data_IF_680544135919
#
_entry.id   IF_680544135919
#
_cell.length_a   1.000
_cell.length_b   1.000
_cell.length_c   1.000
_cell.angle_alpha   90.00
_cell.angle_beta   90.00
_cell.angle_gamma   90.00
#
_symmetry.space_group_name_H-M   'P 1'
#
loop_
_entity.id
_entity.type
_entity.pdbx_description
1 polymer ?
#
# COMPACT_ATOMS: atom_id res chain seq x y z
N UNK A 1 11.10 2.67 -14.19
CA UNK A 1 10.89 3.36 -12.73
C UNK A 1 11.43 2.60 -11.64
N UNK A 2 10.77 1.74 -10.91
CA UNK A 2 11.76 1.17 -9.87
C UNK A 2 12.80 0.46 -9.84
N UNK A 3 13.97 0.17 -11.00
CA UNK A 3 14.88 0.14 -10.69
C UNK A 3 15.75 1.03 -10.76
N UNK A 4 15.29 2.12 -11.28
CA UNK A 4 16.23 3.24 -11.96
C UNK A 4 16.68 3.89 -9.92
N UNK A 5 15.80 3.98 -9.63
CA UNK A 5 15.44 4.10 -8.09
C UNK A 5 16.68 3.73 -7.35
N UNK A 6 16.57 2.36 -7.64
CA UNK A 6 16.90 1.72 -6.25
C UNK A 6 18.49 1.50 -6.68
N UNK A 7 18.85 1.89 -8.34
CA UNK A 7 20.01 2.15 -8.47
C UNK A 7 20.62 3.49 -8.12
N UNK A 8 19.76 4.42 -8.26
CA UNK A 8 20.18 5.79 -8.07
C UNK A 8 20.30 6.28 -6.61
N UNK A 9 19.58 5.51 -5.49
CA UNK A 9 19.35 6.47 -4.41
C UNK A 9 19.72 5.06 -3.05
N UNK A 10 20.15 5.48 -2.15
CA UNK A 10 20.81 4.85 -0.74
C UNK A 10 18.91 4.22 -0.44
N UNK A 11 18.37 2.82 -0.69
CA UNK A 11 17.01 2.86 -0.03
C UNK A 11 17.07 1.67 1.09
N UNK A 12 16.51 1.87 2.58
CA UNK A 12 16.48 0.58 3.52
C UNK A 12 15.21 -0.49 3.43
N UNK A 13 14.66 -0.07 2.03
CA UNK A 13 13.82 -1.04 2.12
C UNK A 13 12.48 0.32 1.66
N UNK A 14 11.06 -0.93 0.99
CA UNK A 14 10.90 -0.40 -0.30
C UNK A 14 8.84 -1.21 0.65
N UNK A 15 7.67 0.12 0.61
CA UNK A 15 6.84 -1.02 0.64
C UNK A 15 5.54 -0.58 -0.96
N UNK A 16 4.88 -1.43 -1.06
CA UNK A 16 4.73 -1.68 -2.22
C UNK A 16 2.82 -1.56 -1.96
N UNK A 17 2.50 -0.29 -2.57
CA UNK A 17 1.12 0.30 -2.69
C UNK A 17 0.43 0.04 -4.16
N UNK A 18 -0.39 -0.69 -4.29
CA UNK A 18 -0.99 -1.55 -5.43
C UNK A 18 -2.63 -1.18 -5.17
N UNK A 19 -3.41 -1.36 -5.74
CA UNK A 19 -5.13 -1.35 -6.21
C UNK A 19 -5.76 -2.35 -6.45
N UNK A 20 -7.25 -3.18 -6.23
CA UNK A 20 -7.41 -4.34 -6.57
C UNK A 20 -7.10 -4.90 -7.82
N UNK A 21 -7.15 -4.31 -8.51
CA UNK A 21 -7.74 -4.42 -10.11
C UNK A 21 -6.57 -5.77 -10.67
N UNK A 22 -7.19 -6.64 -11.46
CA UNK A 22 -6.64 -8.12 -11.54
C UNK A 22 -5.63 -7.66 -12.23
N UNK A 23 -5.12 -6.88 -12.96
CA UNK A 23 -3.96 -6.30 -14.48
C UNK A 23 -2.44 -5.78 -12.69
N UNK A 24 -2.86 -5.74 -11.93
CA UNK A 24 -1.92 -5.10 -11.10
C UNK A 24 -0.89 -5.93 -10.63
N UNK A 25 -1.11 -7.41 -10.80
CA UNK A 25 -0.68 -8.61 -10.23
C UNK A 25 0.44 -8.85 -10.55
N UNK A 26 0.74 -8.57 -11.92
CA UNK A 26 2.22 -8.69 -12.33
C UNK A 26 2.97 -7.41 -12.42
N UNK A 27 2.37 -5.90 -11.82
CA UNK A 27 3.19 -5.33 -11.68
C UNK A 27 3.53 -5.46 -10.22
N UNK A 28 2.98 -5.77 -9.23
CA UNK A 28 3.56 -6.25 -7.85
C UNK A 28 4.71 -7.34 -8.41
N UNK A 29 4.36 -8.39 -8.88
CA UNK A 29 5.58 -9.83 -8.92
C UNK A 29 6.96 -8.69 -9.69
N UNK A 30 7.11 -8.23 -10.16
CA UNK A 30 8.03 -7.42 -10.88
C UNK A 30 8.84 -6.55 -9.77
N UNK A 31 7.62 -5.77 -9.64
CA UNK A 31 8.13 -4.63 -8.31
C UNK A 31 9.24 -6.04 -7.17
N UNK A 32 8.76 -6.75 -7.04
CA UNK A 32 9.14 -7.68 -5.83
C UNK A 32 10.33 -8.16 -6.62
N UNK A 33 10.40 -9.20 -7.57
CA UNK A 33 11.51 -9.48 -8.35
C UNK A 33 12.43 -8.40 -8.43
N UNK A 34 12.59 -7.47 -8.92
CA UNK A 34 13.57 -5.91 -8.76
C UNK A 34 13.99 -5.55 -7.41
N UNK A 35 13.00 -5.95 -6.39
CA UNK A 35 14.00 -5.47 -5.27
C UNK A 35 14.70 -6.60 -4.71
N UNK A 36 14.14 -8.03 -5.06
CA UNK A 36 14.80 -9.13 -4.19
C UNK A 36 16.46 -9.04 -5.46
N UNK A 37 16.46 -9.19 -6.87
CA UNK A 37 17.67 -8.95 -7.24
C UNK A 37 18.61 -8.27 -6.70
N UNK A 38 17.83 -7.22 -6.18
CA UNK A 38 19.02 -5.88 -5.39
C UNK A 38 19.45 -5.83 -4.08
N UNK A 39 18.79 -6.95 -3.41
CA UNK A 39 18.95 -7.27 -1.84
C UNK A 39 18.12 -6.21 -1.36
N UNK A 40 16.91 -5.73 -1.73
CA UNK A 40 15.91 -4.74 -0.74
C UNK A 40 14.95 -4.96 -0.44
N UNK A 41 15.09 -4.86 0.96
CA UNK A 41 14.11 -5.23 1.71
C UNK A 41 12.87 -5.08 0.99
N UNK A 42 11.92 -5.77 1.17
CA UNK A 42 10.01 -5.40 1.37
C UNK A 42 9.73 -5.12 2.48
N UNK A 43 8.95 -4.12 3.02
CA UNK A 43 8.15 -4.18 4.67
C UNK A 43 6.48 -4.89 4.33
N UNK A 44 6.43 -4.27 2.86
CA UNK A 44 5.32 -5.32 3.00
C UNK A 44 3.99 -4.60 1.30
N UNK A 45 3.16 -5.08 1.45
CA UNK A 45 1.97 -4.64 0.57
C UNK A 45 1.22 -3.71 1.26
N UNK A 46 0.41 -2.78 0.57
CA UNK A 46 -0.15 -1.88 0.89
C UNK A 46 -1.29 -1.61 -0.36
N UNK A 47 -2.90 -2.26 0.04
CA UNK A 47 -4.01 -2.18 -1.14
C UNK A 47 -4.69 -0.96 -0.86
N UNK A 48 -4.34 0.29 -1.71
CA UNK A 48 -5.56 1.22 -1.95
C UNK A 48 -6.65 0.67 -2.38
N UNK A 49 -7.78 2.06 -2.74
CA UNK A 49 -8.69 1.57 -3.10
C UNK A 49 -9.87 0.43 -2.83
N UNK A 50 -9.23 -0.31 -1.68
CA UNK A 50 -9.93 -1.69 -1.64
C UNK A 50 -11.69 -1.69 -1.25
N UNK A 51 -12.20 -0.84 -0.97
CA UNK A 51 -13.79 -0.80 -1.35
C UNK A 51 -13.87 1.10 -1.11
N UNK A 52 -15.63 1.16 -0.94
CA UNK A 52 -16.00 2.27 -0.93
C UNK A 52 -16.73 2.46 -0.14
N UNK A 53 -16.99 3.40 1.41
CA UNK A 53 -18.07 3.15 2.45
C UNK A 53 -19.28 3.79 2.14
N UNK A 54 -20.66 3.34 1.78
CA UNK A 54 -21.35 4.78 1.94
C UNK A 54 -21.49 5.35 3.05
N UNK A 55 -21.42 6.93 3.00
CA UNK A 55 -21.90 7.93 4.01
C UNK A 55 -23.18 7.69 4.47
N UNK A 56 -24.23 6.91 3.73
CA UNK A 56 -25.52 6.69 4.03
C UNK A 56 -25.70 5.48 5.08
N UNK A 57 -24.78 4.62 4.80
CA UNK A 57 -25.50 3.35 5.50
C UNK A 57 -23.84 2.42 6.18
N UNK A 58 -23.14 3.13 5.57
CA UNK A 58 -21.71 2.38 6.12
C UNK A 58 -21.23 1.13 5.69
N UNK A 59 -22.03 0.74 4.45
CA UNK A 59 -21.88 -0.08 3.72
C UNK A 59 -21.04 -0.18 3.11
N UNK A 60 -19.73 -1.33 3.01
CA UNK A 60 -18.74 -1.33 2.33
C UNK A 60 -18.88 -2.28 0.91
N UNK A 61 -18.32 -1.56 -0.17
CA UNK A 61 -18.71 -2.02 -1.70
C UNK A 61 -17.42 -2.04 -1.99
N UNK A 62 -17.15 -3.30 -2.86
CA UNK A 62 -15.49 -3.70 -3.39
C UNK A 62 -15.97 -2.65 -4.75
N UNK A 63 -15.53 -1.45 -4.93
CA UNK A 63 -15.83 -1.30 -6.19
C UNK A 63 -15.20 -2.02 -7.38
N UNK A 64 -14.05 -2.45 -7.74
CA UNK A 64 -13.20 -3.52 -8.63
C UNK A 64 -13.35 -5.09 -8.04
N UNK A 65 -14.65 -5.48 -7.50
CA UNK A 65 -14.81 -6.48 -7.21
C UNK A 65 -14.29 -7.33 -6.47
N UNK A 66 -13.51 -8.77 -6.33
CA UNK A 66 -12.96 -9.71 -5.24
C UNK A 66 -11.27 -9.45 -5.52
N UNK A 67 -11.03 -8.25 -4.31
CA UNK A 67 -9.06 -8.01 -4.58
C UNK A 67 -8.80 -9.90 -4.59
N UNK A 68 -7.56 -9.86 -5.22
CA UNK A 68 -6.27 -10.98 -5.19
C UNK A 68 -5.20 -10.34 -4.62
N UNK A 69 -5.27 -8.89 -3.81
CA UNK A 69 -4.09 -8.91 -3.82
C UNK A 69 -3.46 -9.99 -2.10
N UNK A 70 -4.39 -9.96 -1.28
CA UNK A 70 -3.93 -10.79 -0.37
C UNK A 70 -3.03 -12.09 -0.76
N UNK A 71 -3.89 -12.85 -1.61
CA UNK A 71 -3.19 -13.52 -2.60
C UNK A 71 -2.28 -13.85 -2.55
N UNK A 72 -1.68 -12.65 -3.45
CA UNK A 72 -0.39 -12.03 -4.33
C UNK A 72 0.29 -12.43 -2.84
N UNK A 73 0.10 -11.40 -1.97
CA UNK A 73 1.29 -10.97 -1.05
C UNK A 73 1.61 -12.40 -0.18
N UNK A 74 0.34 -13.47 0.08
CA UNK A 74 0.81 -14.75 0.38
C UNK A 74 1.61 -15.57 -0.48
N UNK A 75 1.61 -15.77 -1.65
CA UNK A 75 2.35 -16.13 -3.03
C UNK A 75 3.87 -15.79 -2.75
N UNK A 76 4.30 -14.50 -2.48
CA UNK A 76 5.65 -13.86 -2.65
C UNK A 76 6.02 -13.71 -0.86
N UNK A 77 5.68 -14.56 -0.34
CA UNK A 77 5.99 -14.34 1.32
C UNK A 77 6.06 -12.87 2.08
N UNK A 78 4.76 -11.93 1.69
CA UNK A 78 4.13 -10.74 1.97
C UNK A 78 3.68 -10.58 2.84
N UNK A 79 3.55 -9.79 3.70
CA UNK A 79 2.66 -8.94 4.62
C UNK A 79 1.83 -7.78 3.92
N UNK A 80 0.26 -8.06 4.10
CA UNK A 80 -0.64 -7.10 3.69
C UNK A 80 -0.84 -6.35 4.93
N UNK A 81 -0.58 -5.07 5.06
CA UNK A 81 -0.12 -4.46 6.34
C UNK A 81 -1.61 -3.54 5.96
N UNK A 82 -2.29 -3.27 4.93
CA UNK A 82 -3.47 -2.20 4.94
C UNK A 82 -4.55 -1.93 3.77
N UNK A 83 -5.67 -2.27 4.09
CA UNK A 83 -6.55 -1.75 2.82
C UNK A 83 -7.25 -0.69 2.80
N UNK A 84 -7.24 0.29 1.85
CA UNK A 84 -7.79 1.71 2.35
C UNK A 84 -8.44 1.61 1.45
N UNK A 85 -9.80 2.80 2.19
CA UNK A 85 -11.09 2.84 0.92
C UNK A 85 -10.61 3.49 0.39
N UNK A 86 -11.70 4.35 -0.52
CA UNK A 86 -11.72 5.10 -1.52
C UNK A 86 -12.61 6.11 -0.29
N UNK A 87 -11.46 7.41 -0.09
CA UNK A 87 -12.36 8.52 0.32
C UNK A 87 -12.03 9.60 -0.26
N UNK A 88 -13.11 10.62 -0.75
CA UNK A 88 -13.20 11.61 -1.31
C UNK A 88 -12.94 12.87 -0.43
N UNK A 89 -12.95 12.75 1.21
CA UNK A 89 -12.56 13.71 1.69
C UNK A 89 -10.92 13.61 2.25
N UNK A 90 -10.32 12.34 2.04
CA UNK A 90 -8.99 12.15 1.93
C UNK A 90 -8.14 12.86 0.87
N UNK A 91 -9.29 12.60 -0.23
CA UNK A 91 -8.66 13.26 -1.53
C UNK A 91 -8.62 14.49 -1.51
N UNK A 92 -9.74 15.03 -1.34
CA UNK A 92 -9.96 16.64 -0.99
C UNK A 92 -9.01 17.41 0.06
N UNK A 93 -8.53 16.58 0.89
CA UNK A 93 -7.60 17.12 2.04
C UNK A 93 -5.93 17.21 1.20
N UNK A 94 -5.58 16.26 0.33
CA UNK A 94 -4.82 16.01 -0.29
C UNK A 94 -4.43 17.52 -1.44
N UNK A 95 -5.35 17.62 -1.98
CA UNK A 95 -5.25 18.02 -3.11
C UNK A 95 -5.22 19.70 -2.43
N UNK A 96 -5.64 20.21 -1.64
CA UNK A 96 -5.96 21.58 -0.66
C UNK A 96 -4.28 21.34 0.18
N UNK A 97 -3.70 20.36 0.34
CA UNK A 97 -2.44 20.47 0.80
C UNK A 97 -2.43 20.14 2.33
N UNK A 98 -4.02 20.42 2.94
CA UNK A 98 -3.71 19.89 4.19
C UNK A 98 -4.43 18.34 4.20
N UNK A 99 -3.33 17.18 4.03
CA UNK A 99 -3.37 15.94 4.23
C UNK A 99 -3.69 15.68 6.13
N UNK A 100 -2.50 16.68 6.43
CA UNK A 100 -2.47 16.45 8.39
C UNK A 100 -3.61 16.70 8.80
N UNK A 101 -4.56 17.14 8.28
CA UNK A 101 -6.17 17.12 8.71
C UNK A 101 -7.23 16.50 8.77
N UNK A 102 -6.76 14.98 7.76
CA UNK A 102 -7.51 13.64 7.83
C UNK A 102 -7.51 13.34 8.93
N UNK A 103 -8.24 12.53 9.70
CA UNK A 103 -8.59 11.34 10.65
C UNK A 103 -9.43 10.38 9.72
N UNK A 104 -8.30 9.52 9.64
CA UNK A 104 -8.95 7.93 9.26
C UNK A 104 -6.96 6.91 10.18
N UNK A 105 -7.78 5.75 10.32
CA UNK A 105 -7.08 5.08 11.54
C UNK A 105 -6.63 4.08 10.32
N UNK A 106 -6.92 3.82 8.96
CA UNK A 106 -6.47 2.52 8.38
C UNK A 106 -5.08 2.41 8.14
N UNK A 107 -4.63 3.41 8.28
CA UNK A 107 -2.53 3.37 8.06
C UNK A 107 -1.89 3.24 9.50
N UNK A 108 -2.41 3.89 10.23
CA UNK A 108 -1.78 3.18 12.02
C UNK A 108 -1.09 1.86 11.81
N UNK A 109 -1.39 0.85 11.69
CA UNK A 109 -0.77 -0.14 11.79
C UNK A 109 0.03 -0.40 10.57
N UNK A 110 0.73 -0.20 9.41
CA UNK A 110 1.50 0.32 8.45
C UNK A 110 2.52 1.42 9.33
N UNK A 111 1.99 2.48 10.17
CA UNK A 111 3.31 2.96 11.07
C UNK A 111 4.05 2.40 12.13
N UNK A 112 2.65 2.01 12.52
CA UNK A 112 3.63 1.25 14.11
C UNK A 112 4.26 0.12 13.88
N UNK A 113 4.18 -0.73 12.34
CA UNK A 113 5.05 -1.87 12.31
C UNK A 113 6.28 -1.45 11.39
N UNK A 114 6.48 0.30 10.75
CA UNK A 114 7.70 0.88 10.31
C UNK A 114 8.44 0.87 11.71
N UNK A 115 7.86 1.54 12.62
CA UNK A 115 8.84 2.41 13.76
C UNK A 115 9.32 1.12 14.03
N UNK A 116 8.47 -0.22 14.37
CA UNK A 116 9.36 -1.26 15.24
C UNK A 116 10.68 -1.60 14.20
N UNK A 117 10.40 -1.30 12.83
CA UNK A 117 11.74 -1.80 12.11
C UNK A 117 12.93 -0.62 11.92
N UNK A 118 12.56 0.44 12.67
CA UNK A 118 13.72 1.43 12.50
C UNK A 118 14.76 1.08 13.70
N UNK A 119 15.94 1.39 13.57
CA UNK A 119 16.55 1.33 14.76
C UNK A 119 15.92 2.47 15.57
N UNK A 120 15.99 1.87 17.14
CA UNK A 120 15.49 2.93 17.69
C UNK A 120 17.10 3.57 17.91
N UNK A 121 16.75 5.13 18.48
CA UNK A 121 17.50 6.12 17.83
C UNK A 121 18.66 6.05 19.80
#
# INVERSE_FOLDING_TARGET
VPLTVFQSLPVDGILIVTSPQDLVSMIVAKAVKMAQMMNIPIFGIIENYSFFRCPCCGEETALFGESHVGKIAEKNGLPLLAKLPLDPQLASLCDQGMIELFEGGEIEPVADRLEGLLPKA
#
